data_IF_959389025697
#
_entry.id   IF_959389025697
#
_cell.length_a   1.000
_cell.length_b   1.000
_cell.length_c   1.000
_cell.angle_alpha   90.00
_cell.angle_beta   90.00
_cell.angle_gamma   90.00
#
_symmetry.space_group_name_H-M   'P 1'
#
loop_
_entity.id
_entity.type
_entity.pdbx_description
1 polymer ?
#
# COMPACT_ATOMS: atom_id res chain seq x y z
N UNK A 1 3.87 -1.64 -14.40
CA UNK A 1 5.36 -2.69 -13.77
C UNK A 1 4.61 -4.32 -14.00
N UNK A 2 3.71 -5.20 -13.82
CA UNK A 2 4.11 -6.94 -13.86
C UNK A 2 4.50 -7.22 -14.77
N UNK A 3 4.24 -6.57 -15.70
CA UNK A 3 4.78 -7.28 -17.27
C UNK A 3 6.18 -6.94 -17.73
N UNK A 4 6.71 -5.84 -17.43
CA UNK A 4 8.06 -5.41 -17.43
C UNK A 4 9.30 -6.32 -16.23
N UNK A 5 8.50 -7.12 -15.22
CA UNK A 5 9.15 -7.63 -14.28
C UNK A 5 9.01 -8.95 -14.36
N UNK A 6 9.18 -9.78 -15.30
CA UNK A 6 8.16 -11.16 -15.69
C UNK A 6 8.94 -12.26 -14.37
N UNK A 7 9.80 -11.94 -13.32
CA UNK A 7 10.48 -13.09 -12.89
C UNK A 7 10.02 -12.43 -11.02
N UNK A 8 9.28 -11.65 -10.89
CA UNK A 8 8.91 -10.62 -9.68
C UNK A 8 7.42 -11.55 -9.62
N UNK A 9 6.41 -11.62 -8.89
CA UNK A 9 5.33 -11.73 -8.29
C UNK A 9 4.40 -10.44 -7.79
N UNK A 10 3.27 -10.04 -8.27
CA UNK A 10 2.68 -8.70 -7.97
C UNK A 10 1.57 -9.23 -7.27
N UNK A 11 0.94 -8.45 -6.32
CA UNK A 11 -0.66 -8.84 -6.32
C UNK A 11 -1.45 -7.25 -6.28
N UNK A 12 -2.58 -7.59 -6.43
CA UNK A 12 -3.53 -5.91 -6.38
C UNK A 12 -4.61 -6.60 -5.02
N UNK A 13 -4.74 -5.19 -4.92
CA UNK A 13 -6.07 -5.54 -4.17
C UNK A 13 -6.89 -4.15 -4.61
N UNK A 14 -8.24 -4.06 -4.09
CA UNK A 14 -9.20 -3.42 -4.35
C UNK A 14 -10.46 -3.76 -3.82
N UNK A 15 -11.44 -2.70 -2.88
CA UNK A 15 -12.58 -2.72 -2.56
C UNK A 15 -13.64 -3.09 -3.30
N UNK A 16 -13.57 -3.19 -5.22
CA UNK A 16 -14.34 -3.33 -6.15
C UNK A 16 -13.75 -4.18 -7.16
N UNK A 17 -14.40 -5.45 -7.35
CA UNK A 17 -13.68 -6.56 -8.38
C UNK A 17 -13.39 -5.45 -10.06
N UNK A 18 -12.88 -4.47 -10.06
CA UNK A 18 -12.72 -3.27 -11.54
C UNK A 18 -11.32 -3.68 -12.13
N UNK A 19 -10.89 -5.12 -11.84
CA UNK A 19 -9.60 -5.22 -12.17
C UNK A 19 -9.59 -6.11 -13.45
N UNK A 20 -8.66 -5.84 -14.26
CA UNK A 20 -8.77 -7.23 -15.43
C UNK A 20 -8.64 -8.80 -15.10
N UNK A 21 -9.80 -9.13 -15.11
CA UNK A 21 -9.57 -10.52 -14.73
C UNK A 21 -9.01 -12.14 -15.85
N UNK A 22 -9.11 -11.71 -17.26
CA UNK A 22 -8.79 -11.97 -18.60
C UNK A 22 -7.56 -11.96 -18.70
N UNK A 23 -7.55 -10.83 -19.37
CA UNK A 23 -6.06 -10.06 -19.84
C UNK A 23 -5.14 -9.91 -18.72
N UNK A 24 -4.73 -10.30 -18.16
CA UNK A 24 -3.28 -9.79 -17.25
C UNK A 24 -2.26 -10.62 -17.12
N UNK A 25 -0.91 -10.17 -16.94
CA UNK A 25 -0.13 -10.70 -16.74
C UNK A 25 0.41 -12.13 -15.56
N UNK A 26 0.47 -13.24 -16.20
CA UNK A 26 0.76 -14.44 -15.34
C UNK A 26 1.27 -13.87 -14.12
N UNK A 27 2.51 -13.34 -13.70
CA UNK A 27 3.10 -13.17 -12.77
C UNK A 27 1.82 -12.03 -11.60
N UNK A 28 0.51 -11.51 -12.23
CA UNK A 28 -0.13 -10.45 -11.51
C UNK A 28 -1.57 -11.14 -10.85
N UNK A 29 -1.77 -11.31 -9.41
CA UNK A 29 -2.67 -11.85 -8.90
C UNK A 29 -3.50 -11.03 -8.19
N UNK A 30 -5.29 -10.52 -8.87
CA UNK A 30 -6.00 -9.28 -7.53
C UNK A 30 -6.46 -10.23 -7.04
N UNK A 31 -7.03 -9.71 -5.80
CA UNK A 31 -7.71 -9.87 -5.17
C UNK A 31 -8.73 -9.03 -3.90
N UNK A 32 -10.32 -8.81 -3.87
CA UNK A 32 -10.79 -8.31 -3.56
C UNK A 32 -10.96 -8.37 -2.46
N UNK A 33 -10.45 -6.98 -1.61
CA UNK A 33 -10.90 -6.85 -0.11
C UNK A 33 -10.92 -5.66 -0.05
N UNK A 34 -11.34 -5.51 1.21
CA UNK A 34 -11.23 -4.35 1.75
C UNK A 34 -10.01 -3.96 2.89
N UNK A 35 -8.82 -3.07 2.26
CA UNK A 35 -8.02 -2.34 3.13
C UNK A 35 -8.19 -1.90 4.47
N UNK A 36 -9.34 -1.69 4.80
CA UNK A 36 -9.70 -1.00 6.15
C UNK A 36 -9.70 -2.04 6.80
N UNK A 37 -10.34 -3.22 6.33
CA UNK A 37 -10.42 -4.73 7.15
C UNK A 37 -9.65 -5.81 7.75
N UNK A 38 -8.33 -4.84 7.06
CA UNK A 38 -6.89 -5.79 7.22
C UNK A 38 -6.15 -6.37 5.61
N UNK A 39 -5.14 -6.06 5.37
CA UNK A 39 -4.33 -7.09 4.41
C UNK A 39 -4.71 -8.12 4.21
N UNK A 40 -4.93 -9.14 3.11
CA UNK A 40 -5.70 -10.61 3.10
C UNK A 40 -4.11 -11.46 2.76
N UNK A 41 -3.40 -11.19 3.58
CA UNK A 41 -1.60 -11.61 3.44
C UNK A 41 -1.28 -11.98 4.50
N UNK A 42 -0.52 -13.14 5.36
CA UNK A 42 -0.09 -13.05 6.61
C UNK A 42 1.42 -11.83 6.49
N UNK A 43 2.17 -12.05 7.91
CA UNK A 43 2.76 -11.50 8.36
C UNK A 43 4.15 -11.88 7.54
N UNK A 44 5.27 -10.45 7.15
CA UNK A 44 6.26 -10.81 6.67
C UNK A 44 6.21 -11.86 4.69
N UNK A 45 5.32 -11.31 3.77
CA UNK A 45 4.92 -11.51 3.32
C UNK A 45 5.84 -10.81 1.94
N UNK A 46 5.93 -9.63 2.04
CA UNK A 46 6.25 -8.94 0.48
C UNK A 46 7.67 -8.25 1.09
N UNK A 47 8.28 -8.79 -0.07
CA UNK A 47 9.45 -7.79 -0.35
C UNK A 47 8.98 -5.99 -0.26
N UNK A 48 8.18 -5.68 -1.00
CA UNK A 48 7.76 -4.24 -1.32
C UNK A 48 6.32 -4.46 -0.70
N UNK A 49 5.72 -3.22 -0.28
CA UNK A 49 4.42 -2.78 -0.72
C UNK A 49 4.06 -1.70 -1.08
N UNK A 50 3.59 -1.18 -1.72
CA UNK A 50 3.50 0.10 -2.85
C UNK A 50 1.73 0.77 -2.33
N UNK A 51 1.74 1.76 -1.80
CA UNK A 51 0.38 2.33 -1.50
C UNK A 51 0.45 3.67 -2.66
N UNK A 52 -0.29 4.17 -3.22
CA UNK A 52 -0.43 5.51 -4.22
C UNK A 52 -2.03 6.03 -3.80
N UNK A 53 -1.65 7.31 -4.08
CA UNK A 53 -3.04 8.33 -4.38
C UNK A 53 -4.17 7.80 -3.39
N UNK A 54 -3.77 7.87 -1.90
CA UNK A 54 -4.91 7.71 -0.77
C UNK A 54 -5.49 8.48 0.21
N UNK A 55 -4.45 9.31 0.40
CA UNK A 55 -4.51 10.92 1.08
C UNK A 55 -5.87 11.47 0.93
N UNK A 56 -6.40 11.59 0.10
CA UNK A 56 -7.60 12.53 -0.06
C UNK A 56 -9.07 11.91 0.55
N UNK A 57 -8.90 10.42 0.51
CA UNK A 57 -9.99 9.54 0.27
C UNK A 57 -10.39 8.42 1.62
N UNK A 58 -8.99 8.98 2.75
CA UNK A 58 -9.44 8.92 4.29
C UNK A 58 -8.69 9.50 5.37
N UNK A 59 -9.35 8.89 6.56
CA UNK A 59 -9.03 9.91 7.93
C UNK A 59 -7.94 9.31 8.35
N UNK A 60 -7.20 10.00 9.18
CA UNK A 60 -6.00 10.02 9.69
C UNK A 60 -5.90 8.55 10.82
N UNK A 61 -6.75 8.18 11.48
CA UNK A 61 -6.73 7.02 12.00
C UNK A 61 -6.84 6.20 10.79
N UNK A 62 -7.38 5.73 9.62
CA UNK A 62 -7.37 4.62 8.63
C UNK A 62 -6.19 4.97 8.18
N UNK A 63 -5.40 5.79 8.40
CA UNK A 63 -3.93 5.85 7.66
C UNK A 63 -2.87 5.30 8.53
N UNK A 64 -3.22 5.39 9.74
CA UNK A 64 -2.38 4.77 10.50
C UNK A 64 -2.47 3.05 10.59
N UNK A 65 -3.86 3.11 10.65
CA UNK A 65 -4.22 1.51 10.70
C UNK A 65 -3.58 0.91 9.41
N UNK A 66 -3.65 1.52 8.31
CA UNK A 66 -3.27 1.05 7.14
C UNK A 66 -1.67 0.80 7.00
N UNK A 67 -0.94 1.91 7.75
CA UNK A 67 0.57 2.06 7.45
C UNK A 67 1.02 0.21 8.54
N UNK A 68 0.19 0.49 9.79
CA UNK A 68 0.10 -1.06 10.22
C UNK A 68 0.49 -2.16 9.65
N UNK A 69 -0.87 -2.48 8.54
CA UNK A 69 -1.11 -3.59 8.09
C UNK A 69 0.22 -3.62 6.89
N UNK A 70 0.86 -2.64 6.53
CA UNK A 70 1.94 -2.54 5.59
C UNK A 70 2.56 -2.93 6.14
N UNK A 71 3.09 -2.62 7.62
CA UNK A 71 4.73 -2.91 7.95
C UNK A 71 4.07 -4.58 8.62
N UNK A 72 2.78 -4.83 8.72
CA UNK A 72 2.70 -6.32 9.32
C UNK A 72 3.17 -7.05 7.95
N UNK A 73 2.70 -6.64 6.57
CA UNK A 73 3.01 -7.87 5.70
C UNK A 73 3.88 -7.67 5.04
N UNK A 74 4.72 -6.57 5.78
CA UNK A 74 5.90 -6.57 4.95
C UNK A 74 7.19 -7.15 5.71
N UNK A 75 8.29 -7.79 4.61
CA UNK A 75 9.20 -8.76 5.43
C UNK A 75 10.19 -7.37 6.25
N UNK A 76 10.98 -8.39 7.31
CA UNK A 76 12.02 -7.07 7.64
C UNK A 76 13.33 -7.39 6.67
N UNK A 77 13.48 -5.57 6.57
CA UNK A 77 14.26 -5.31 5.21
C UNK A 77 14.03 -5.54 4.04
N UNK A 78 12.51 -5.68 3.97
CA UNK A 78 11.51 -5.45 3.26
C UNK A 78 11.41 -3.49 2.98
N UNK A 79 10.80 -3.03 1.81
CA UNK A 79 10.04 -1.54 1.53
C UNK A 79 8.85 -1.58 1.76
N UNK A 80 9.00 -0.05 1.49
CA UNK A 80 7.24 0.09 2.26
C UNK A 80 7.53 1.60 1.09
N UNK A 81 7.02 1.78 -0.18
CA UNK A 81 6.52 3.00 -0.58
C UNK A 81 5.59 3.21 -0.59
N UNK A 82 5.29 4.45 -0.01
CA UNK A 82 4.69 5.50 -0.15
C UNK A 82 4.28 6.88 -1.17
N UNK A 83 3.09 7.01 -2.28
CA UNK A 83 3.51 7.81 -3.38
C UNK A 83 2.16 8.44 -3.17
N UNK A 84 2.23 9.71 -2.97
CA UNK A 84 1.30 10.75 -2.81
C UNK A 84 1.75 11.99 -3.64
N UNK A 85 0.74 12.65 -4.19
CA UNK A 85 0.57 14.08 -4.74
C UNK A 85 1.04 14.88 -3.83
N UNK A 86 2.24 15.79 -4.11
CA UNK A 86 3.01 16.44 -2.94
C UNK A 86 2.18 17.63 -2.38
N UNK A 87 1.43 17.00 -1.58
CA UNK A 87 0.43 18.64 -0.74
C UNK A 87 1.44 19.40 -0.08
N UNK A 88 1.12 20.40 0.13
CA UNK A 88 1.93 21.62 1.21
C UNK A 88 1.14 21.37 2.01
N UNK A 89 1.01 20.55 3.20
CA UNK A 89 0.58 20.03 4.76
C UNK A 89 0.96 20.87 5.62
N UNK A 90 -0.01 22.15 5.74
CA UNK A 90 0.83 22.79 7.08
C UNK A 90 -0.15 22.05 8.15
N UNK A 91 0.66 21.04 8.86
CA UNK A 91 0.89 20.47 10.03
C UNK A 91 -0.04 19.86 10.91
N UNK A 92 -1.35 19.67 10.56
CA UNK A 92 -2.30 19.48 11.60
C UNK A 92 -3.66 18.32 11.32
N UNK A 93 -3.35 17.95 10.35
CA UNK A 93 -4.08 16.56 9.67
C UNK A 93 -3.88 15.32 9.34
N UNK A 94 -2.31 15.44 9.11
CA UNK A 94 -2.31 13.98 8.73
C UNK A 94 -1.70 13.04 9.72
N UNK A 95 -2.17 12.00 9.84
CA UNK A 95 -1.79 10.60 11.20
C UNK A 95 -0.17 10.89 11.52
N UNK A 96 -0.39 10.81 12.69
CA UNK A 96 0.89 10.89 13.52
C UNK A 96 1.72 9.63 12.44
N UNK A 97 1.23 8.40 12.25
CA UNK A 97 2.65 7.52 12.15
C UNK A 97 3.12 8.15 10.70
N UNK A 98 2.28 8.66 9.90
CA UNK A 98 3.20 9.22 8.34
C UNK A 98 3.59 10.47 8.71
N UNK A 99 3.25 10.90 9.97
CA UNK A 99 4.03 12.61 9.68
C UNK A 99 5.63 11.96 10.93
N UNK A 100 5.65 10.94 11.14
CA UNK A 100 7.27 10.33 11.36
C UNK A 100 7.80 10.00 10.39
N UNK A 101 7.31 9.37 9.55
CA UNK A 101 8.11 8.71 8.28
C UNK A 101 8.55 9.76 7.66
N UNK A 102 7.76 11.21 7.15
CA UNK A 102 7.63 12.14 6.49
C UNK A 102 9.02 13.08 7.48
N UNK A 103 9.49 12.95 8.26
CA UNK A 103 10.61 13.37 9.30
C UNK A 103 11.92 12.78 9.35
N UNK A 104 11.72 11.74 9.10
CA UNK A 104 12.93 10.31 9.32
C UNK A 104 13.26 10.37 7.39
N UNK A 105 12.70 10.83 6.81
CA UNK A 105 13.34 11.05 5.49
C UNK A 105 14.27 12.48 5.52
N UNK A 106 14.84 12.90 6.44
CA UNK A 106 16.09 13.75 6.51
C UNK A 106 17.28 13.26 6.48
#
# INVERSE_FOLDING_TARGET
>A
VAAQYPNSKFYGIDIEPVFPQEIKPNNLEFKQADMFQGLPYPDNFFDLVHLETLLFSITSTQLNFIIDEMLRVTKPNGYIEFVETHMTCRSKGVGEKFYLLLRGCK
#
